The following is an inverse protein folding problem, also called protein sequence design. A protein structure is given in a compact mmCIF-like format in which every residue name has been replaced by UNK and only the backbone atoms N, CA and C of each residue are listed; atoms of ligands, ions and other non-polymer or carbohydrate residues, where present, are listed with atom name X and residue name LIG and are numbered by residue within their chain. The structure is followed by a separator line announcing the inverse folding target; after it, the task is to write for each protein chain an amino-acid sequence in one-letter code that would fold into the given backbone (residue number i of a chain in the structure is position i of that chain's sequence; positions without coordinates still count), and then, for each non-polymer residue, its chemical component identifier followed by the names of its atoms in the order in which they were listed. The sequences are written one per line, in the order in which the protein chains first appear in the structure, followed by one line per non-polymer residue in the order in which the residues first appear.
data_IF_803006874444
#
_entry.id   IF_803006874444
#
_cell.length_a   1.000
_cell.length_b   1.000
_cell.length_c   1.000
_cell.angle_alpha   90.00
_cell.angle_beta   90.00
_cell.angle_gamma   90.00
#
_symmetry.space_group_name_H-M   'P 1'
#
loop_
_entity.id
_entity.type
_entity.pdbx_description
1 polymer ?
#
# COMPACT_ATOMS: atom_id res chain seq x y z
N UNK A 1 -15.32 45.89 -60.62
CA UNK A 1 -15.59 44.35 -60.33
C UNK A 1 -14.45 43.72 -59.47
N UNK A 2 -13.06 44.90 -59.01
CA UNK A 2 -12.29 44.07 -58.31
C UNK A 2 -12.90 43.60 -56.54
N UNK A 3 -13.44 44.47 -55.97
CA UNK A 3 -13.76 44.71 -54.67
C UNK A 3 -14.43 43.37 -53.89
N UNK A 4 -15.55 42.53 -54.84
CA UNK A 4 -16.22 41.67 -54.48
C UNK A 4 -14.97 40.38 -54.29
N UNK A 5 -14.18 40.19 -55.50
CA UNK A 5 -13.49 38.94 -55.29
C UNK A 5 -12.39 38.84 -53.55
N UNK A 6 -12.13 40.04 -52.95
CA UNK A 6 -11.04 39.98 -52.26
C UNK A 6 -11.98 39.80 -50.72
N UNK A 7 -12.78 40.11 -50.76
CA UNK A 7 -13.76 39.71 -49.45
C UNK A 7 -14.02 38.33 -49.44
N UNK A 8 -14.32 37.10 -50.70
CA UNK A 8 -14.99 36.25 -50.44
C UNK A 8 -13.20 35.62 -50.18
N UNK A 9 -12.04 36.19 -50.66
CA UNK A 9 -10.59 35.63 -50.47
C UNK A 9 -10.34 35.40 -49.14
N UNK A 10 -10.90 36.99 -48.39
CA UNK A 10 -10.40 36.98 -46.86
C UNK A 10 -11.63 35.91 -46.32
N UNK A 11 -12.78 36.14 -46.25
CA UNK A 11 -13.25 35.05 -45.60
C UNK A 11 -13.23 33.43 -45.53
N UNK A 12 -12.69 32.96 -46.89
CA UNK A 12 -12.08 31.88 -47.13
C UNK A 12 -10.88 31.16 -45.97
N UNK A 13 -9.98 32.39 -46.11
CA UNK A 13 -9.24 32.04 -45.60
C UNK A 13 -9.05 32.09 -43.75
N UNK A 14 -9.96 32.83 -43.31
CA UNK A 14 -10.89 32.76 -41.91
C UNK A 14 -11.04 31.69 -41.80
N UNK A 15 -11.78 31.17 -42.47
CA UNK A 15 -12.49 29.43 -42.41
C UNK A 15 -11.72 28.84 -42.18
N UNK A 16 -10.14 28.94 -43.07
CA UNK A 16 -9.25 27.82 -42.83
C UNK A 16 -8.35 27.96 -41.97
N UNK A 17 -8.57 28.71 -41.14
CA UNK A 17 -7.40 28.89 -40.14
C UNK A 17 -8.46 28.58 -39.04
N UNK A 18 -9.78 28.64 -38.84
CA UNK A 18 -10.91 28.41 -38.02
C UNK A 18 -10.60 26.41 -38.02
N UNK A 19 -10.76 26.36 -39.46
CA UNK A 19 -10.59 24.79 -39.39
C UNK A 19 -8.91 23.74 -38.89
N UNK A 20 -8.34 24.90 -39.22
CA UNK A 20 -6.75 23.98 -38.84
C UNK A 20 -6.30 24.32 -37.09
N UNK A 21 -7.27 25.64 -36.43
CA UNK A 21 -7.02 25.24 -35.23
C UNK A 21 -7.70 24.62 -34.42
N UNK A 22 -8.95 24.32 -35.07
CA UNK A 22 -10.11 23.03 -34.57
C UNK A 22 -8.79 21.71 -34.93
N UNK A 23 -8.37 21.23 -35.72
CA UNK A 23 -7.50 20.05 -35.87
C UNK A 23 -6.40 20.10 -35.20
N UNK A 24 -5.81 21.20 -34.84
CA UNK A 24 -4.65 21.13 -33.89
C UNK A 24 -5.16 21.17 -32.44
N UNK A 25 -6.54 21.12 -31.89
CA UNK A 25 -7.15 21.54 -30.81
C UNK A 25 -7.35 19.72 -30.76
N UNK A 26 -7.96 19.52 -31.67
CA UNK A 26 -8.12 17.89 -31.25
C UNK A 26 -6.88 16.67 -31.22
N UNK A 27 -5.80 16.63 -32.17
CA UNK A 27 -4.58 16.55 -32.46
C UNK A 27 -4.29 16.97 -30.59
N UNK A 28 -3.86 17.77 -30.26
CA UNK A 28 -3.44 18.19 -28.65
C UNK A 28 -3.87 17.43 -27.77
N UNK A 29 -5.24 17.50 -28.19
CA UNK A 29 -6.51 16.86 -27.14
C UNK A 29 -5.46 15.08 -26.92
N UNK A 30 -5.71 14.73 -28.42
CA UNK A 30 -5.54 13.43 -28.43
C UNK A 30 -4.53 12.85 -27.65
N UNK A 31 -3.28 13.76 -28.08
CA UNK A 31 -1.76 13.55 -27.44
C UNK A 31 -1.74 13.77 -25.51
N UNK A 32 -2.35 14.96 -25.74
CA UNK A 32 -2.56 14.70 -23.94
C UNK A 32 -3.58 13.65 -23.26
N UNK A 33 -4.27 13.26 -23.82
CA UNK A 33 -5.30 12.23 -23.92
C UNK A 33 -4.39 10.67 -23.77
N UNK A 34 -3.89 10.58 -24.98
CA UNK A 34 -3.18 9.30 -25.17
C UNK A 34 -1.58 9.08 -24.04
N UNK A 35 -0.87 10.39 -24.30
CA UNK A 35 0.16 10.32 -23.17
C UNK A 35 -0.28 9.50 -21.55
N UNK A 36 -1.05 10.71 -21.08
CA UNK A 36 -1.69 10.33 -19.70
C UNK A 36 -2.20 9.04 -19.43
N UNK A 37 -3.63 8.86 -20.09
CA UNK A 37 -4.01 7.53 -20.19
C UNK A 37 -3.49 6.27 -19.68
N UNK A 38 -3.14 6.11 -20.51
CA UNK A 38 -1.96 4.64 -20.66
C UNK A 38 -1.21 4.55 -19.81
N UNK A 39 -0.50 5.42 -18.99
CA UNK A 39 0.50 5.49 -17.92
C UNK A 39 -0.40 4.86 -16.48
N UNK A 40 -1.47 5.73 -16.87
CA UNK A 40 -2.11 5.00 -15.05
C UNK A 40 -2.97 3.73 -15.45
N UNK A 41 -3.27 3.51 -16.65
CA UNK A 41 -3.62 1.75 -17.00
C UNK A 41 -2.58 1.03 -17.03
N UNK A 42 -1.56 1.02 -17.00
CA UNK A 42 -0.11 0.47 -16.92
C UNK A 42 0.00 0.22 -16.19
N UNK A 43 0.25 1.43 -15.17
CA UNK A 43 0.45 1.59 -13.60
C UNK A 43 -0.71 0.43 -13.17
N UNK A 44 -1.37 0.56 -12.82
CA UNK A 44 -2.61 -0.11 -12.36
C UNK A 44 -2.64 -1.53 -12.65
N UNK A 45 -2.35 -2.21 -14.01
CA UNK A 45 -2.26 -3.37 -14.36
C UNK A 45 -1.17 -3.75 -13.80
N UNK A 46 0.08 -3.51 -13.73
CA UNK A 46 1.20 -3.64 -13.26
C UNK A 46 1.07 -3.97 -11.97
N UNK A 47 0.90 -2.64 -11.35
CA UNK A 47 0.31 -3.37 -9.42
C UNK A 47 -0.83 -4.43 -9.49
N UNK A 48 -1.51 -4.33 -9.92
CA UNK A 48 -2.61 -5.89 -9.95
C UNK A 48 -1.52 -7.06 -10.38
N UNK A 49 -0.82 -6.91 -11.39
CA UNK A 49 -0.17 -8.42 -11.40
C UNK A 49 0.69 -8.46 -10.48
N UNK A 50 1.32 -7.85 -10.09
CA UNK A 50 2.28 -7.64 -8.89
C UNK A 50 1.66 -7.93 -7.81
N UNK A 51 0.35 -7.45 -7.17
CA UNK A 51 -0.11 -8.22 -5.98
C UNK A 51 -0.81 -9.80 -6.23
N UNK A 52 -1.87 -10.37 -7.55
CA UNK A 52 -1.46 -11.36 -7.91
C UNK A 52 -0.71 -12.64 -7.74
N UNK A 53 0.79 -12.13 -8.32
CA UNK A 53 1.87 -12.51 -8.33
C UNK A 53 2.73 -13.08 -6.71
N UNK A 54 2.36 -12.10 -6.08
CA UNK A 54 3.14 -12.18 -4.80
C UNK A 54 1.35 -13.09 -3.88
N UNK A 55 0.35 -12.67 -3.96
CA UNK A 55 -0.69 -14.27 -4.00
C UNK A 55 -0.40 -15.38 -4.00
N UNK A 56 -0.15 -15.17 -5.38
CA UNK A 56 -0.27 -17.14 -5.91
C UNK A 56 1.49 -17.41 -5.01
N UNK A 57 2.86 -16.80 -5.18
CA UNK A 57 3.54 -16.86 -4.29
C UNK A 57 3.11 -17.34 -2.70
N UNK A 58 2.62 -16.80 -2.21
CA UNK A 58 2.44 -16.94 -0.81
C UNK A 58 1.46 -17.69 -0.45
N UNK A 59 0.71 -18.51 -1.24
CA UNK A 59 -0.45 -19.50 -1.78
C UNK A 59 0.69 -20.81 -1.56
N UNK A 60 1.46 -20.83 -2.69
CA UNK A 60 2.95 -21.78 -2.95
C UNK A 60 3.48 -22.36 -1.71
N UNK A 61 4.05 -20.91 -1.15
CA UNK A 61 4.40 -21.21 0.10
C UNK A 61 4.21 -21.76 1.32
N UNK A 62 2.54 -21.37 1.21
CA UNK A 62 1.71 -22.24 2.21
C UNK A 62 1.63 -23.42 2.11
N UNK A 63 1.03 -23.68 1.06
CA UNK A 63 1.27 -25.23 1.04
C UNK A 63 2.79 -25.79 0.76
N UNK A 64 3.35 -25.94 0.72
CA UNK A 64 4.94 -26.37 0.70
C UNK A 64 5.27 -26.64 3.05
N UNK A 65 4.79 -25.33 3.29
CA UNK A 65 4.76 -25.36 4.75
C UNK A 65 3.74 -26.12 5.34
N UNK A 66 2.83 -26.17 4.99
CA UNK A 66 1.92 -27.48 5.37
C UNK A 66 2.35 -28.89 4.80
N UNK A 67 2.80 -29.06 4.01
CA UNK A 67 3.32 -30.85 3.48
C UNK A 67 4.64 -30.91 4.31
N UNK A 68 5.18 -29.68 4.91
CA UNK A 68 6.70 -29.83 6.09
C UNK A 68 5.75 -29.96 7.50
N UNK A 69 4.94 -29.98 7.79
CA UNK A 69 4.28 -29.92 9.06
C UNK A 69 4.38 -28.41 10.07
N UNK A 70 4.06 -27.39 8.82
CA UNK A 70 4.38 -26.21 9.45
C UNK A 70 3.56 -25.58 8.96
N UNK A 71 2.48 -25.24 10.32
CA UNK A 71 1.09 -24.69 10.45
C UNK A 71 1.78 -22.74 10.92
N UNK A 72 0.47 -21.71 9.96
CA UNK A 72 0.46 -20.73 10.80
C UNK A 72 -0.13 -20.77 12.18
N UNK A 73 0.88 -20.29 13.35
CA UNK A 73 0.99 -19.99 14.24
C UNK A 73 -0.95 -19.32 14.54
N UNK A 74 -1.17 -19.77 15.34
CA UNK A 74 -2.58 -19.52 16.56
C UNK A 74 -1.79 -18.12 17.26
N UNK A 75 -3.29 -17.17 16.27
CA UNK A 75 -2.60 -15.57 17.49
C UNK A 75 -3.94 -15.54 18.80
N UNK A 76 -3.20 -15.70 19.65
CA UNK A 76 -4.26 -15.58 20.93
C UNK A 76 -3.21 -15.02 21.90
N UNK A 77 -4.03 -13.66 22.98
CA UNK A 77 -3.54 -13.02 23.89
C UNK A 77 -4.59 -12.58 24.82
N UNK A 78 -3.73 -12.53 26.14
CA UNK A 78 -4.52 -11.89 26.80
C UNK A 78 -4.13 -10.68 27.96
N UNK A 79 -2.89 -10.43 27.40
CA UNK A 79 -2.45 -8.88 27.27
C UNK A 79 -1.26 -8.08 26.30
N UNK A 80 -0.75 -7.34 26.62
CA UNK A 80 0.41 -7.17 25.92
C UNK A 80 1.35 -7.65 25.74
N UNK A 81 1.96 -8.86 26.43
CA UNK A 81 3.08 -9.42 26.58
C UNK A 81 2.89 -10.38 25.19
N UNK A 82 1.80 -11.15 24.99
CA UNK A 82 1.32 -12.18 24.72
C UNK A 82 0.84 -11.84 23.55
N UNK A 83 0.41 -10.18 23.29
CA UNK A 83 -0.34 -9.84 21.88
C UNK A 83 1.24 -10.01 21.17
N UNK A 84 2.84 -9.16 21.83
CA UNK A 84 3.51 -9.01 21.65
C UNK A 84 4.41 -10.44 21.07
N UNK A 85 4.32 -11.22 21.79
CA UNK A 85 4.54 -12.78 21.45
C UNK A 85 3.84 -13.07 20.36
N UNK A 86 2.64 -13.28 20.45
CA UNK A 86 1.97 -13.35 19.20
C UNK A 86 2.39 -12.96 17.84
N UNK A 87 3.09 -11.40 17.64
CA UNK A 87 3.63 -10.76 16.73
C UNK A 87 4.53 -11.53 15.98
N UNK A 88 5.29 -11.97 17.22
CA UNK A 88 7.09 -12.61 17.02
C UNK A 88 6.75 -13.66 16.34
N UNK A 89 6.02 -14.52 16.76
CA UNK A 89 5.85 -16.14 16.38
C UNK A 89 5.16 -15.70 14.39
N UNK A 90 3.80 -15.09 14.40
CA UNK A 90 3.84 -14.57 12.90
C UNK A 90 5.16 -14.33 12.50
N UNK A 91 5.97 -13.10 12.68
CA UNK A 91 7.16 -12.52 11.76
C UNK A 91 8.28 -14.00 12.01
N UNK A 92 7.85 -14.77 12.67
CA UNK A 92 9.51 -16.02 12.44
C UNK A 92 8.64 -17.23 11.78
N UNK A 93 7.14 -17.56 11.92
CA UNK A 93 6.77 -18.36 10.44
C UNK A 93 6.74 -17.60 8.74
N UNK A 94 6.36 -15.94 8.91
CA UNK A 94 6.74 -15.27 7.43
C UNK A 94 7.96 -15.56 7.25
N UNK A 95 9.03 -15.45 8.26
CA UNK A 95 10.25 -15.51 8.17
C UNK A 95 10.92 -16.98 7.44
N UNK A 96 10.13 -17.80 7.26
CA UNK A 96 10.82 -19.18 7.05
C UNK A 96 11.12 -18.81 5.02
N UNK A 97 9.70 -18.34 4.73
CA UNK A 97 9.82 -17.87 3.13
C UNK A 97 9.97 -16.59 3.03
N UNK A 98 9.78 -15.49 3.66
CA UNK A 98 10.18 -14.04 2.88
C UNK A 98 11.79 -13.61 3.54
N UNK A 99 12.38 -13.08 2.30
CA UNK A 99 14.01 -13.55 1.73
C UNK A 99 14.55 -12.68 3.12
N UNK A 100 15.92 -12.49 3.27
CA UNK A 100 16.79 -12.00 4.47
C UNK A 100 16.22 -10.20 4.00
N UNK A 101 16.70 -10.01 2.69
CA UNK A 101 16.66 -8.64 2.06
C UNK A 101 15.17 -8.02 2.56
N UNK A 102 14.02 -8.84 2.41
CA UNK A 102 13.06 -8.04 2.58
C UNK A 102 12.20 -8.32 4.32
N UNK A 103 12.68 -9.18 4.90
CA UNK A 103 12.62 -9.07 6.35
C UNK A 103 12.03 -7.55 6.92
N UNK A 104 11.13 -7.81 8.11
CA UNK A 104 11.14 -6.38 8.59
C UNK A 104 11.32 -6.87 10.25
N UNK A 105 12.68 -6.05 11.22
CA UNK A 105 12.40 -6.54 12.61
C UNK A 105 11.72 -6.30 13.28
N UNK A 106 11.49 -7.56 14.34
CA UNK A 106 10.00 -8.21 15.08
C UNK A 106 9.50 -6.75 15.82
N UNK A 107 10.79 -6.41 16.02
CA UNK A 107 10.69 -5.17 17.48
C UNK A 107 9.94 -4.09 16.56
N UNK A 108 9.83 -3.85 15.20
CA UNK A 108 9.26 -2.56 14.59
C UNK A 108 7.89 -3.19 14.25
N UNK A 109 7.83 -4.43 14.15
CA UNK A 109 6.48 -5.02 13.61
C UNK A 109 5.51 -5.07 14.86
N UNK A 110 5.96 -5.29 15.74
CA UNK A 110 5.51 -5.34 17.14
C UNK A 110 4.86 -3.92 17.79
N UNK A 111 6.11 -2.96 17.34
CA UNK A 111 5.33 -1.66 17.80
C UNK A 111 4.97 -1.50 17.10
N UNK A 112 4.33 -1.21 15.72
CA UNK A 112 3.22 -0.67 15.17
C UNK A 112 2.33 -1.57 14.85
N UNK A 113 1.71 -2.53 15.07
CA UNK A 113 0.68 -3.40 15.38
C UNK A 113 0.19 -2.83 17.00
N UNK A 114 1.08 -2.89 17.32
CA UNK A 114 0.42 -2.18 19.10
C UNK A 114 -0.14 -1.12 18.74
N UNK A 115 0.36 -0.20 18.16
CA UNK A 115 0.14 1.61 18.16
C UNK A 115 -1.33 1.26 17.15
N UNK A 116 -1.11 0.75 15.84
CA UNK A 116 -2.69 0.76 14.98
C UNK A 116 -4.07 -0.26 15.33
N UNK A 117 -3.28 -0.99 16.01
CA UNK A 117 -4.20 -1.58 16.34
C UNK A 117 -5.18 -1.28 18.09
N UNK A 118 -4.42 -0.51 18.63
CA UNK A 118 -4.75 -0.68 19.77
C UNK A 118 -4.39 -1.77 20.61
N UNK A 119 -3.53 -2.55 20.51
CA UNK A 119 -3.17 -3.92 21.29
C UNK A 119 -3.56 -4.68 20.55
N UNK A 120 -4.35 -5.07 19.29
CA UNK A 120 -5.22 -5.39 19.19
C UNK A 120 -6.82 -5.88 19.19
N UNK A 121 -6.97 -4.59 20.05
CA UNK A 121 -8.33 -4.19 20.75
C UNK A 121 -9.44 -3.07 19.68
N UNK A 122 -8.68 -2.43 19.02
CA UNK A 122 -9.43 -1.95 17.39
C UNK A 122 -10.51 -2.48 17.18
N UNK A 123 -11.53 -1.84 16.37
CA UNK A 123 -12.56 -2.05 15.79
C UNK A 123 -12.35 -3.17 14.64
N UNK A 124 -10.77 -2.73 13.70
CA UNK A 124 -10.35 -3.37 12.80
C UNK A 124 -9.77 -4.94 13.22
N UNK A 125 -9.01 -4.73 14.07
CA UNK A 125 -8.31 -5.78 14.49
C UNK A 125 -9.51 -7.01 14.79
N UNK A 126 -10.25 -6.41 15.46
CA UNK A 126 -11.54 -7.35 15.98
C UNK A 126 -12.45 -8.00 14.67
N UNK A 127 -13.04 -7.04 14.08
CA UNK A 127 -13.87 -7.39 12.90
C UNK A 127 -13.02 -8.06 11.67
N UNK A 128 -11.73 -7.63 11.71
CA UNK A 128 -11.00 -7.40 10.53
C UNK A 128 -9.58 -8.56 10.21
N UNK A 129 -9.36 -8.75 11.39
CA UNK A 129 -7.98 -9.31 11.59
C UNK A 129 -6.64 -8.55 11.26
N UNK A 130 -7.29 -6.83 11.24
CA UNK A 130 -6.47 -6.20 10.52
C UNK A 130 -5.61 -5.19 11.43
N UNK A 131 -4.60 -5.74 11.87
CA UNK A 131 -3.49 -5.11 12.99
C UNK A 131 -3.14 -4.02 12.47
N UNK A 132 -2.78 -3.31 11.40
CA UNK A 132 -1.98 -2.14 10.85
C UNK A 132 -2.82 -1.21 9.66
N UNK A 133 -4.04 -1.33 9.73
CA UNK A 133 -5.09 -0.40 9.21
C UNK A 133 -4.85 0.10 7.51
N UNK A 134 -4.10 -1.10 6.96
CA UNK A 134 -3.83 -0.82 5.58
C UNK A 134 -5.22 -0.68 4.79
N UNK A 135 -5.09 0.85 4.06
CA UNK A 135 -6.76 1.03 3.07
C UNK A 135 -6.46 0.32 2.00
N UNK A 136 -7.55 -0.15 1.81
CA UNK A 136 -7.41 -0.59 0.14
C UNK A 136 -8.76 0.41 -0.91
N UNK A 137 -8.25 0.58 -1.92
CA UNK A 137 -9.61 0.89 -2.77
C UNK A 137 -9.74 0.19 -3.49
N UNK A 138 -9.70 -0.73 -3.63
CA UNK A 138 -10.15 -2.23 -4.45
C UNK A 138 -11.48 -2.66 -3.77
N UNK A 139 -12.79 -2.38 -3.25
CA UNK A 139 -13.37 -2.30 -2.76
C UNK A 139 -14.29 -3.75 -3.14
N UNK A 140 -13.66 -4.73 -4.72
CA UNK A 140 -14.45 -6.14 -4.64
C UNK A 140 -13.63 -7.06 -3.76
N UNK A 141 -12.16 -6.80 -3.22
CA UNK A 141 -11.34 -7.07 -1.89
C UNK A 141 -12.04 -7.71 -0.49
N UNK A 142 -12.15 -8.70 0.47
CA UNK A 142 -12.77 -8.27 1.82
C UNK A 142 -12.40 -7.01 2.26
N UNK A 143 -13.19 -5.81 2.86
CA UNK A 143 -12.41 -4.91 3.74
C UNK A 143 -13.47 -4.74 4.70
N UNK A 144 -13.30 -3.38 5.16
CA UNK A 144 -14.44 -2.89 6.31
C UNK A 144 -14.33 -1.30 6.26
N UNK A 145 -15.80 -1.08 6.64
CA UNK A 145 -15.76 0.76 6.05
C UNK A 145 -15.28 1.18 7.59
N UNK A 146 -15.14 2.61 7.69
CA UNK A 146 -15.01 3.16 9.23
C UNK A 146 -16.36 3.23 9.46
N UNK A 147 -16.36 3.28 10.71
CA UNK A 147 -17.84 3.57 11.53
C UNK A 147 -18.16 4.88 11.32
N UNK A 148 -17.13 5.93 11.04
CA UNK A 148 -17.67 7.16 11.55
C UNK A 148 -17.61 7.68 9.68
N UNK A 149 -17.25 7.03 8.64
CA UNK A 149 -17.23 7.44 7.37
C UNK A 149 -17.22 6.45 6.44
N UNK A 150 -18.66 5.95 6.64
CA UNK A 150 -19.26 4.86 5.81
C UNK A 150 -19.01 5.52 4.17
N UNK A 151 -19.23 5.95 4.09
CA UNK A 151 -19.42 6.55 2.42
C UNK A 151 -18.54 7.01 1.81
N UNK A 152 -16.82 6.55 2.38
CA UNK A 152 -15.65 7.08 1.91
C UNK A 152 -15.26 6.07 0.56
N UNK A 153 -14.73 6.02 -0.22
CA UNK A 153 -14.53 5.38 -1.94
C UNK A 153 -12.96 4.60 -0.90
N UNK A 154 -12.91 4.08 -0.02
CA UNK A 154 -11.93 3.43 0.64
C UNK A 154 -12.32 2.51 1.61
N UNK A 155 -11.80 1.19 1.92
CA UNK A 155 -11.77 0.26 3.00
C UNK A 155 -10.21 0.28 3.61
N UNK A 156 -10.27 -0.60 5.00
CA UNK A 156 -9.37 -0.98 5.42
C UNK A 156 -9.70 -2.89 4.94
N UNK A 157 -8.34 -2.66 4.80
CA UNK A 157 -8.34 -4.68 4.04
C UNK A 157 -8.49 -5.78 5.20
N UNK A 158 -9.34 -6.70 5.07
CA UNK A 158 -9.53 -7.69 5.92
C UNK A 158 -8.97 -8.62 5.78
N UNK A 159 -8.65 -9.63 6.68
CA UNK A 159 -7.82 -10.61 6.45
C UNK A 159 -8.37 -11.98 7.23
N UNK A 160 -7.88 -13.23 6.76
CA UNK A 160 -8.43 -14.13 7.53
C UNK A 160 -7.96 -14.36 9.02
N UNK A 161 -6.60 -13.87 9.01
CA UNK A 161 -5.58 -14.23 9.90
C UNK A 161 -5.18 -13.06 10.60
N UNK A 162 -4.67 -13.14 11.73
CA UNK A 162 -4.00 -11.63 11.84
C UNK A 162 -2.87 -11.42 11.43
N UNK A 163 -1.97 -13.04 10.84
CA UNK A 163 -0.54 -12.98 10.76
C UNK A 163 -0.66 -13.05 9.39
N UNK A 164 -1.75 -13.03 8.46
CA UNK A 164 -2.05 -12.66 7.56
C UNK A 164 -1.93 -10.90 7.43
N UNK A 165 -2.26 -10.09 8.27
CA UNK A 165 -2.19 -8.70 9.18
C UNK A 165 -1.21 -8.97 8.70
N UNK A 166 -0.26 -9.51 8.92
CA UNK A 166 1.37 -8.90 9.21
C UNK A 166 1.95 -9.23 7.92
N UNK A 167 1.78 -10.30 7.00
CA UNK A 167 2.19 -10.87 5.57
C UNK A 167 2.02 -8.99 5.28
N UNK A 168 0.60 -8.55 5.05
CA UNK A 168 0.16 -7.52 4.50
C UNK A 168 0.98 -6.47 4.16
N UNK A 169 1.25 -6.18 5.94
CA UNK A 169 2.57 -5.06 6.31
C UNK A 169 3.70 -5.10 6.05
N UNK A 170 3.95 -6.64 6.03
CA UNK A 170 5.73 -7.11 5.43
C UNK A 170 5.42 -6.34 3.65
N UNK A 171 4.16 -6.77 3.28
CA UNK A 171 4.70 -6.60 1.46
C UNK A 171 4.18 -5.33 1.68
N UNK A 172 3.45 -4.38 2.20
CA UNK A 172 3.62 -3.05 2.33
C UNK A 172 4.73 -1.99 2.04
N UNK A 173 5.46 -2.51 2.99
CA UNK A 173 6.75 -1.57 3.15
C UNK A 173 7.78 -2.25 2.34
N UNK A 174 8.15 -3.37 1.74
CA UNK A 174 8.53 -4.01 0.49
C UNK A 174 8.48 -3.22 -0.46
N UNK A 175 6.87 -2.97 -1.20
CA UNK A 175 6.36 -2.71 -2.19
C UNK A 175 5.90 -0.90 -2.54
N UNK A 176 5.15 -0.58 -1.44
CA UNK A 176 4.90 0.24 -1.29
C UNK A 176 5.65 1.75 -2.06
N UNK A 177 5.47 2.26 -2.94
CA UNK A 177 6.16 3.62 -3.53
C UNK A 177 6.61 4.71 -2.52
N UNK A 178 5.78 4.94 -0.89
CA UNK A 178 6.07 5.60 -0.02
C UNK A 178 7.30 5.26 1.21
N UNK A 179 7.77 3.63 0.94
CA UNK A 179 8.37 3.37 1.59
C UNK A 179 9.94 3.11 1.40
N UNK A 180 10.05 3.20 -0.15
CA UNK A 180 12.03 3.13 -0.81
C UNK A 180 12.44 3.60 0.45
N UNK A 181 12.53 5.48 1.14
CA UNK A 181 13.90 4.95 1.90
C UNK A 181 13.67 4.17 2.94
N UNK A 182 12.53 3.96 3.69
CA UNK A 182 12.65 2.83 4.25
C UNK A 182 13.62 1.71 3.79
N UNK A 183 13.26 1.06 2.93
CA UNK A 183 13.53 0.27 1.59
C UNK A 183 15.43 0.45 1.55
N UNK A 184 15.91 1.84 1.52
CA UNK A 184 17.03 2.04 1.06
C UNK A 184 17.69 2.30 2.55
N UNK A 185 17.64 2.49 3.80
CA UNK A 185 18.05 2.32 5.07
C UNK A 185 17.97 0.82 5.33
N UNK A 186 16.92 0.33 5.26
CA UNK A 186 17.17 -1.43 5.37
C UNK A 186 18.73 -1.80 4.54
N UNK A 187 18.73 -1.99 3.19
CA UNK A 187 19.46 -2.11 2.63
C UNK A 187 21.00 -1.92 2.56
N UNK A 188 21.48 -0.31 3.86
CA UNK A 188 22.47 -0.09 4.38
C UNK A 188 22.92 -0.58 5.26
N UNK A 189 22.09 -1.22 6.22
CA UNK A 189 22.71 -1.99 7.34
C UNK A 189 21.82 -1.46 8.34
N UNK A 190 20.82 0.18 8.23
CA UNK A 190 20.50 0.59 8.90
C UNK A 190 19.66 -0.28 10.22
N UNK A 191 20.14 0.51 11.61
CA UNK A 191 19.19 -0.19 12.70
C UNK A 191 17.53 0.06 12.84
N UNK A 192 16.86 -0.54 13.65
CA UNK A 192 15.47 -0.70 14.20
C UNK A 192 14.70 0.70 14.05
N UNK A 193 15.91 1.44 14.83
CA UNK A 193 14.84 2.57 15.41
C UNK A 193 15.26 4.00 14.02
N UNK A 194 16.56 3.41 13.15
CA UNK A 194 16.67 4.71 12.40
C UNK A 194 15.84 3.43 11.14
N UNK A 195 14.71 2.76 10.68
CA UNK A 195 13.73 2.52 10.34
C UNK A 195 12.78 3.10 10.77
N UNK A 196 12.39 2.85 12.31
CA UNK A 196 11.27 3.67 12.41
C UNK A 196 11.36 4.91 11.82
N UNK A 197 12.68 5.77 11.99
CA UNK A 197 12.99 7.06 12.02
C UNK A 197 12.14 7.56 9.65
N UNK A 198 11.84 6.73 9.11
CA UNK A 198 11.36 6.44 7.77
C UNK A 198 9.91 6.19 7.43
N UNK A 199 9.18 6.14 8.58
CA UNK A 199 7.68 6.00 8.77
C UNK A 199 6.62 7.24 8.35
N UNK A 200 7.61 8.18 8.55
CA UNK A 200 6.54 9.88 8.69
C UNK A 200 5.18 9.88 7.41
N UNK A 201 5.14 8.76 6.05
CA UNK A 201 4.16 8.82 5.36
C UNK A 201 3.33 7.51 6.11
N UNK A 202 2.87 7.15 6.63
CA UNK A 202 2.42 5.84 7.29
C UNK A 202 0.81 6.52 7.89
N UNK A 203 0.88 7.53 8.89
CA UNK A 203 0.07 7.87 9.40
C UNK A 203 0.28 9.70 9.19
N UNK A 204 -1.00 10.10 9.18
CA UNK A 204 -1.13 11.31 9.09
C UNK A 204 -1.09 12.35 10.59
N UNK A 205 -0.02 11.75 11.68
CA UNK A 205 0.05 12.34 13.02
C UNK A 205 1.62 12.11 12.89
N UNK A 206 2.07 14.09 12.56
CA UNK A 206 3.37 14.45 12.20
C UNK A 206 4.39 14.07 13.64
N UNK A 207 4.17 13.50 14.93
CA UNK A 207 4.45 12.66 15.76
C UNK A 207 4.71 11.03 15.59
N UNK A 208 4.02 10.25 14.63
CA UNK A 208 3.98 9.28 14.70
C UNK A 208 5.20 8.26 14.61
N UNK A 209 6.61 8.47 14.59
CA UNK A 209 7.63 8.15 14.92
C UNK A 209 8.51 7.77 15.94
N UNK A 210 7.64 9.00 16.65
CA UNK A 210 8.40 8.78 18.01
C UNK A 210 7.14 8.04 18.71
N UNK A 211 6.08 8.33 18.74
CA UNK A 211 5.13 6.81 19.42
C UNK A 211 5.44 5.46 18.96
N UNK A 212 5.55 5.63 17.88
CA UNK A 212 5.99 3.77 17.29
C UNK A 212 7.70 3.85 18.01
N UNK A 213 8.59 4.79 17.87
CA UNK A 213 10.08 4.52 18.70
C UNK A 213 9.82 4.69 20.22
N UNK A 214 8.89 5.35 21.34
CA UNK A 214 8.64 5.05 22.49
C UNK A 214 8.04 3.38 22.83
N UNK A 215 7.06 2.83 22.11
CA UNK A 215 6.68 1.53 22.30
C UNK A 215 7.91 0.74 22.11
N UNK A 216 8.54 0.64 21.19
CA UNK A 216 9.67 -0.09 21.18
C UNK A 216 10.39 -0.25 21.93
N UNK A 217 10.75 1.30 22.69
CA UNK A 217 11.47 1.13 23.82
C UNK A 217 10.78 0.46 24.73
N UNK A 218 9.90 0.48 25.07
CA UNK A 218 8.80 -0.22 26.21
C UNK A 218 9.12 -1.84 25.93
N UNK A 219 9.31 -2.24 24.59
CA UNK A 219 9.54 -3.54 24.17
C UNK A 219 10.87 -4.06 24.27
N UNK A 220 11.52 -3.54 24.34
CA UNK A 220 13.07 -3.65 24.23
C UNK A 220 13.99 -3.80 25.62
N UNK A 221 13.19 -4.27 26.43
CA UNK A 221 13.33 -4.64 27.80
C UNK A 221 13.78 -5.89 28.33
#
# INVERSE_FOLDING_TARGET
MKIVKKTTKRKRFKILLIKVGMISAIILSAFIYGTFQPNFIVEKAYHQQIDDAVEQNNFEWENKLSQMDLQEPSFEFTDNDSFVSAIYQCVDYLNLYITRAERIPKLLVAAQAALESEWGNSYFAIEGNALFGIKTYDLARPHLKPRNRPNVKWGVAKYETKCQSVLGYVHLLNTGSHYEKFRKVRKNGGNVYQLADTLFHYSENGNYEKLVKQIMKKLDK
#
